data_IF_412874748495
#
_entry.id   IF_412874748495
#
_cell.length_a   1.000
_cell.length_b   1.000
_cell.length_c   1.000
_cell.angle_alpha   90.00
_cell.angle_beta   90.00
_cell.angle_gamma   90.00
#
_symmetry.space_group_name_H-M   'P 1'
#
loop_
_entity.id
_entity.type
_entity.pdbx_description
1 polymer ?
#
# COMPACT_ATOMS: atom_id res chain seq x y z
N UNK A 1 -11.45 2.56 -9.94
CA UNK A 1 -11.14 2.53 -9.49
C UNK A 1 -11.38 1.34 -8.50
N UNK A 2 -10.59 0.17 -8.24
CA UNK A 2 -11.20 -0.79 -7.25
C UNK A 2 -10.28 -0.30 -6.31
N UNK A 3 -11.28 -0.70 -5.35
CA UNK A 3 -10.61 -0.84 -3.63
C UNK A 3 -11.37 -1.62 -3.00
N UNK A 4 -10.87 -2.51 -2.15
CA UNK A 4 -9.33 -2.05 -1.98
C UNK A 4 -7.96 -2.50 -2.93
N UNK A 5 -6.87 -1.77 -2.94
CA UNK A 5 -6.03 -2.04 -4.04
C UNK A 5 -4.74 -1.71 -3.41
N UNK A 6 -3.70 -2.45 -3.99
CA UNK A 6 -1.83 -2.33 -3.80
C UNK A 6 -1.68 -0.99 -4.38
N UNK A 7 -0.98 -0.54 -3.53
CA UNK A 7 -0.24 0.69 -4.25
C UNK A 7 0.78 1.39 -3.84
N UNK A 8 1.76 1.72 -4.23
CA UNK A 8 2.88 3.14 -3.73
C UNK A 8 2.60 4.08 -3.38
N UNK A 9 2.40 4.35 -1.83
CA UNK A 9 2.36 5.83 -1.35
C UNK A 9 3.93 6.73 -1.35
N UNK A 10 3.42 7.85 -1.80
CA UNK A 10 4.37 8.77 -2.07
C UNK A 10 3.97 10.01 -1.23
N UNK A 11 4.17 10.42 -0.19
CA UNK A 11 4.08 11.74 1.01
C UNK A 11 5.07 12.05 1.63
N UNK A 12 5.74 13.59 1.43
CA UNK A 12 6.76 13.92 2.50
C UNK A 12 6.27 14.29 3.86
N UNK A 13 5.01 14.23 4.09
CA UNK A 13 4.89 14.50 5.36
C UNK A 13 5.31 13.28 6.32
N UNK A 14 5.25 11.65 5.93
CA UNK A 14 5.50 10.96 6.53
C UNK A 14 6.77 10.19 6.29
N UNK A 15 7.66 10.99 5.42
CA UNK A 15 8.60 10.46 4.42
C UNK A 15 8.53 9.04 3.61
N UNK A 16 6.81 8.89 3.19
CA UNK A 16 6.98 7.85 2.58
C UNK A 16 7.59 7.82 1.04
N UNK A 17 8.23 7.52 0.44
CA UNK A 17 8.89 7.07 -0.98
C UNK A 17 9.01 5.99 -1.35
N UNK A 18 6.98 5.87 -2.40
CA UNK A 18 7.25 4.72 -2.54
C UNK A 18 6.60 3.64 -1.45
N UNK A 19 6.28 3.92 -0.80
CA UNK A 19 5.92 2.76 0.11
C UNK A 19 5.00 2.09 -0.33
N UNK A 20 5.16 0.67 -0.30
CA UNK A 20 4.24 -0.32 -0.58
C UNK A 20 2.50 -0.38 1.02
N UNK A 21 1.67 0.00 0.41
CA UNK A 21 0.51 -0.08 1.09
C UNK A 21 -0.95 -0.59 0.25
N UNK A 22 -1.99 -0.54 1.11
CA UNK A 22 -3.11 -0.75 0.64
C UNK A 22 -4.04 0.03 0.46
N UNK A 23 -4.65 0.59 -0.24
CA UNK A 23 -5.86 1.46 -0.23
C UNK A 23 -6.92 1.01 0.21
N UNK A 24 -8.01 1.18 1.35
CA UNK A 24 -8.99 0.87 1.57
C UNK A 24 -9.92 1.73 1.51
N UNK A 25 -9.94 2.95 1.19
CA UNK A 25 -11.07 3.92 1.21
C UNK A 25 -10.49 4.71 0.72
N UNK A 26 -11.28 6.06 -0.08
CA UNK A 26 -11.21 7.45 -0.25
C UNK A 26 -11.67 8.39 0.55
N UNK A 27 -11.70 8.77 2.39
CA UNK A 27 -12.92 9.89 2.62
C UNK A 27 -13.14 11.00 2.15
N UNK A 28 -14.41 11.19 2.19
CA UNK A 28 -15.24 12.38 1.56
C UNK A 28 -14.47 13.62 1.80
N UNK A 29 -13.53 13.42 3.40
CA UNK A 29 -12.87 14.84 3.87
C UNK A 29 -11.40 15.16 3.16
N UNK A 30 -11.13 14.46 1.97
CA UNK A 30 -10.06 14.60 1.39
C UNK A 30 -8.75 13.79 1.52
N UNK A 31 -8.73 12.59 1.93
CA UNK A 31 -7.93 11.59 2.90
C UNK A 31 -7.99 10.33 2.04
N UNK A 32 -6.67 9.86 2.14
CA UNK A 32 -6.49 8.39 1.70
C UNK A 32 -6.45 7.21 3.05
N UNK A 33 -7.46 6.45 3.31
CA UNK A 33 -7.10 5.59 4.04
C UNK A 33 -6.52 4.44 3.25
N UNK A 34 -5.14 4.03 4.09
CA UNK A 34 -4.49 3.35 4.15
C UNK A 34 -3.89 2.45 4.98
N UNK A 35 -3.34 0.70 4.65
CA UNK A 35 -3.18 0.00 5.23
C UNK A 35 -1.24 -0.03 4.85
N UNK A 36 -0.65 0.20 5.95
CA UNK A 36 0.50 0.19 5.60
C UNK A 36 1.88 -1.10 6.83
N UNK A 37 2.40 -1.60 6.32
CA UNK A 37 3.21 -2.33 6.90
C UNK A 37 4.39 -1.62 7.18
N UNK A 38 4.61 -1.73 8.87
CA UNK A 38 5.91 -0.99 9.48
C UNK A 38 5.89 -2.04 10.70
N UNK A 39 7.49 -2.35 10.36
CA UNK A 39 7.87 -3.39 11.27
C UNK A 39 7.49 -4.71 11.86
N UNK A 40 6.66 -5.26 10.62
CA UNK A 40 5.77 -6.28 10.76
C UNK A 40 4.56 -6.08 11.34
N UNK A 41 3.51 -5.07 11.39
CA UNK A 41 3.00 -4.71 12.14
C UNK A 41 1.69 -3.95 10.68
N UNK A 42 0.55 -4.12 10.59
CA UNK A 42 -0.31 -3.65 10.17
C UNK A 42 -0.78 -2.46 10.88
N UNK A 43 -0.65 -1.43 10.06
CA UNK A 43 -1.03 -0.10 10.21
C UNK A 43 -1.98 0.69 10.03
N UNK A 44 -3.23 1.24 10.12
CA UNK A 44 -3.86 2.60 9.56
C UNK A 44 -3.25 3.68 9.90
N UNK A 45 -3.38 4.27 8.38
CA UNK A 45 -3.23 5.49 8.08
C UNK A 45 -3.65 6.72 7.35
N UNK A 46 -4.22 7.87 7.70
CA UNK A 46 -5.15 8.83 7.00
C UNK A 46 -3.95 9.74 6.46
N UNK A 47 -3.87 9.77 5.21
CA UNK A 47 -2.94 10.83 4.27
C UNK A 47 -3.66 11.95 3.58
N UNK A 48 -3.34 12.96 3.69
CA UNK A 48 -4.64 14.17 2.86
C UNK A 48 -4.08 13.90 1.42
N UNK A 49 -4.84 13.85 0.50
CA UNK A 49 -5.22 13.93 -0.73
C UNK A 49 -4.20 14.88 -1.41
N UNK A 50 -4.17 15.90 -0.84
CA UNK A 50 -3.05 17.37 -1.39
C UNK A 50 -1.87 17.08 -1.29
N UNK A 51 -1.77 16.27 0.02
CA UNK A 51 0.03 16.45 0.13
C UNK A 51 0.36 14.67 -0.34
N UNK A 52 0.10 13.86 -1.38
CA UNK A 52 0.03 12.37 -1.16
C UNK A 52 -0.26 12.22 -2.91
N UNK A 53 0.40 10.93 -3.59
CA UNK A 53 0.46 10.54 -4.55
C UNK A 53 0.18 8.99 -4.73
N UNK A 54 -0.64 8.54 -5.35
CA UNK A 54 -0.64 6.82 -5.20
C UNK A 54 -0.88 6.44 -6.28
N UNK A 55 0.39 5.50 -6.53
CA UNK A 55 0.67 4.54 -7.71
C UNK A 55 0.04 3.65 -7.84
N UNK A 56 -0.82 2.67 -8.52
CA UNK A 56 -1.74 1.44 -8.35
C UNK A 56 -0.73 0.57 -8.76
N UNK A 57 -0.13 -0.79 -8.12
CA UNK A 57 0.45 -1.45 -8.36
C UNK A 57 0.01 -2.96 -8.82
N UNK A 58 -0.05 -3.29 -10.03
CA UNK A 58 -0.09 -4.87 -10.47
C UNK A 58 0.09 -5.74 -9.43
N UNK A 59 -0.86 -6.76 -9.19
CA UNK A 59 -0.28 -7.33 -8.15
C UNK A 59 0.82 -8.03 -8.73
N UNK A 60 2.14 -8.51 -7.87
CA UNK A 60 2.83 -9.31 -8.02
C UNK A 60 2.38 -10.56 -8.06
N UNK A 61 2.89 -11.47 -9.12
CA UNK A 61 2.33 -12.97 -9.64
C UNK A 61 3.02 -13.21 -8.06
N UNK A 62 2.27 -14.52 -7.54
CA UNK A 62 2.55 -15.13 -6.72
C UNK A 62 3.56 -15.81 -6.91
N UNK A 63 4.69 -16.10 -6.05
CA UNK A 63 5.85 -17.20 -6.89
C UNK A 63 5.48 -18.35 -5.73
N UNK A 64 5.20 -19.67 -6.83
CA UNK A 64 5.28 -20.78 -6.02
C UNK A 64 5.78 -21.72 -5.08
N UNK A 65 6.06 -21.56 -4.27
CA UNK A 65 6.85 -21.99 -3.19
C UNK A 65 7.72 -22.94 -4.24
N UNK A 66 8.90 -22.90 -3.87
CA UNK A 66 9.86 -23.95 -4.92
C UNK A 66 9.98 -25.09 -4.10
N UNK A 67 9.32 -26.11 -5.52
CA UNK A 67 9.33 -27.47 -4.85
C UNK A 67 10.54 -27.95 -4.50
N UNK A 68 10.60 -28.37 -3.22
CA UNK A 68 11.85 -28.82 -2.19
C UNK A 68 11.51 -30.13 -2.74
N UNK A 69 12.76 -30.39 -3.81
CA UNK A 69 12.80 -31.73 -4.43
C UNK A 69 14.31 -32.15 -3.27
N UNK A 70 13.54 -33.19 -2.10
CA UNK A 70 14.08 -33.95 -1.69
C UNK A 70 15.08 -35.13 -1.92
N UNK A 71 16.41 -34.97 -1.67
CA UNK A 71 17.32 -35.54 -2.40
C UNK A 71 17.49 -37.02 -1.59
#
# INVERSE_FOLDING_TARGET
>A
MEIPGNVSLYCPLVDAKGTAAILVAVDPHGYYQLEVLIKGNRHTMFVPIGQAALCFTDPEPEREDAFEIER
#
